data_IF_368222217306
#
_entry.id   IF_368222217306
#
_cell.length_a   1.000
_cell.length_b   1.000
_cell.length_c   1.000
_cell.angle_alpha   90.00
_cell.angle_beta   90.00
_cell.angle_gamma   90.00
#
_symmetry.space_group_name_H-M   'P 1'
#
loop_
_entity.id
_entity.type
_entity.pdbx_description
1 polymer ?
#
# COMPACT_ATOMS: atom_id res chain seq x y z
N UNK A 1 -47.44 4.93 28.49
CA UNK A 1 -47.04 5.38 27.12
C UNK A 1 -45.29 5.83 27.84
N UNK A 2 -44.77 6.03 28.99
CA UNK A 2 -43.50 6.74 29.39
C UNK A 2 -42.83 5.13 29.56
N UNK A 3 -42.77 4.06 29.62
CA UNK A 3 -42.55 2.42 29.65
C UNK A 3 -42.18 2.29 27.97
N UNK A 4 -42.96 2.52 26.81
CA UNK A 4 -42.13 2.54 26.12
C UNK A 4 -41.51 3.33 25.38
N UNK A 5 -41.23 4.60 25.67
CA UNK A 5 -40.38 5.33 25.24
C UNK A 5 -39.26 4.96 25.93
N UNK A 6 -38.88 4.64 27.18
CA UNK A 6 -37.57 4.37 28.09
C UNK A 6 -37.30 3.18 27.57
N UNK A 7 -38.03 1.87 27.19
CA UNK A 7 -37.42 0.62 26.30
C UNK A 7 -36.62 0.72 25.29
N UNK A 8 -37.32 1.73 24.43
CA UNK A 8 -36.86 2.30 22.93
C UNK A 8 -35.68 3.07 23.08
N UNK A 9 -35.49 4.01 24.08
CA UNK A 9 -34.35 4.93 24.23
C UNK A 9 -33.06 3.70 24.78
N UNK A 10 -33.18 2.86 25.92
CA UNK A 10 -32.54 1.63 26.20
C UNK A 10 -32.06 1.04 25.35
N UNK A 11 -32.67 0.50 24.21
CA UNK A 11 -32.59 -0.01 23.14
C UNK A 11 -31.53 0.21 22.17
N UNK A 12 -31.67 1.89 22.03
CA UNK A 12 -31.16 2.50 20.89
C UNK A 12 -29.32 3.01 21.25
N UNK A 13 -29.74 3.42 22.71
CA UNK A 13 -28.28 3.28 23.10
C UNK A 13 -27.63 1.82 23.20
N UNK A 14 -28.15 0.87 23.86
CA UNK A 14 -27.92 -0.32 23.84
C UNK A 14 -26.58 -1.11 22.28
N UNK A 15 -28.14 -0.72 20.80
CA UNK A 15 -27.75 -0.29 19.96
C UNK A 15 -26.27 0.04 19.63
N UNK A 16 -25.90 1.55 19.47
CA UNK A 16 -25.26 2.57 19.85
C UNK A 16 -23.70 2.34 20.63
N UNK A 17 -23.80 1.33 21.98
CA UNK A 17 -22.78 0.84 22.70
C UNK A 17 -22.03 -0.55 21.64
N UNK A 18 -22.98 -1.48 21.03
CA UNK A 18 -22.25 -2.37 20.31
C UNK A 18 -21.51 -2.35 19.08
N UNK A 19 -21.78 -1.05 18.65
CA UNK A 19 -21.66 -0.40 17.22
C UNK A 19 -19.81 0.19 17.69
N UNK A 20 -19.90 0.70 18.62
CA UNK A 20 -18.96 1.34 19.27
C UNK A 20 -17.31 0.67 19.10
N UNK A 21 -17.94 -0.99 19.78
CA UNK A 21 -16.78 -2.08 19.89
C UNK A 21 -16.28 -2.09 18.64
N UNK A 22 -16.53 -2.26 17.16
CA UNK A 22 -16.03 -2.34 16.33
C UNK A 22 -15.51 -1.54 15.22
N UNK A 23 -15.73 -0.27 15.67
CA UNK A 23 -14.45 0.62 14.99
C UNK A 23 -12.74 0.62 15.90
N UNK A 24 -11.81 -0.15 16.15
CA UNK A 24 -11.08 -0.21 16.55
C UNK A 24 -9.65 0.75 15.67
N UNK A 25 -9.13 1.84 16.03
CA UNK A 25 -7.99 2.03 15.37
C UNK A 25 -6.80 1.00 15.70
N UNK A 26 -6.99 0.58 16.83
CA UNK A 26 -6.29 -0.49 17.60
C UNK A 26 -4.81 -1.21 16.21
N UNK A 27 -5.78 -1.30 14.78
CA UNK A 27 -4.23 -2.00 14.16
C UNK A 27 -3.24 -1.29 13.68
N UNK A 28 -3.44 -0.04 13.83
CA UNK A 28 -2.48 1.12 13.62
C UNK A 28 -1.42 0.86 14.50
N UNK A 29 -2.18 1.45 15.82
CA UNK A 29 -1.37 1.39 16.69
C UNK A 29 0.08 -0.30 17.50
N UNK A 30 -1.32 -1.10 16.92
CA UNK A 30 -0.42 -2.81 17.36
C UNK A 30 0.51 -2.70 16.37
N UNK A 31 0.21 -2.24 15.11
CA UNK A 31 1.57 -2.60 13.96
C UNK A 31 2.80 -1.78 14.27
N UNK A 32 2.61 -0.39 15.06
CA UNK A 32 3.81 0.06 15.65
C UNK A 32 4.66 -0.43 17.01
N UNK A 33 3.99 -0.91 17.74
CA UNK A 33 4.63 -1.74 18.81
C UNK A 33 4.85 -3.07 18.92
N UNK A 34 4.69 -3.71 17.22
CA UNK A 34 5.18 -4.75 17.05
C UNK A 34 7.05 -4.79 17.26
N UNK A 35 7.93 -6.00 17.80
CA UNK A 35 9.09 -5.47 17.59
C UNK A 35 9.64 -5.73 15.98
N UNK A 36 10.12 -4.68 15.37
CA UNK A 36 11.00 -4.34 14.75
C UNK A 36 11.91 -5.36 14.10
N UNK A 37 11.78 -6.24 13.30
CA UNK A 37 12.07 -7.52 13.00
C UNK A 37 13.25 -7.28 11.96
N UNK A 38 14.53 -7.59 12.53
CA UNK A 38 15.74 -7.19 11.37
C UNK A 38 15.65 -6.90 9.98
N UNK A 39 14.65 -7.42 9.30
CA UNK A 39 14.52 -7.21 7.45
C UNK A 39 13.57 -5.97 8.34
N UNK A 40 13.07 -5.84 8.86
CA UNK A 40 12.31 -4.21 8.87
C UNK A 40 13.19 -3.26 8.91
N UNK A 41 14.02 -3.20 9.53
CA UNK A 41 14.95 -2.18 10.36
C UNK A 41 16.05 -1.90 9.31
N UNK A 42 16.16 -3.08 8.36
CA UNK A 42 17.09 -2.97 7.19
C UNK A 42 16.82 -2.36 5.97
N UNK A 43 15.17 -2.58 5.55
CA UNK A 43 14.57 -1.39 4.59
C UNK A 43 14.35 0.16 4.72
N UNK A 44 14.18 0.00 6.05
CA UNK A 44 14.40 1.67 6.84
C UNK A 44 15.22 2.21 6.73
N UNK A 45 16.84 1.86 6.76
CA UNK A 45 17.97 1.52 6.33
C UNK A 45 18.26 2.00 4.68
N UNK A 46 17.65 1.88 4.30
CA UNK A 46 17.87 1.64 2.59
C UNK A 46 18.32 2.85 2.18
N UNK A 47 19.40 3.15 1.54
CA UNK A 47 19.54 4.23 0.61
C UNK A 47 18.55 4.13 -0.57
N UNK A 48 18.09 5.34 -1.01
CA UNK A 48 17.25 5.65 -2.03
C UNK A 48 17.75 4.57 -3.35
N UNK A 49 19.07 4.78 -3.82
CA UNK A 49 19.26 4.05 -4.82
C UNK A 49 19.60 2.05 -4.82
N UNK A 50 19.31 1.71 -3.31
CA UNK A 50 19.26 0.44 -2.71
C UNK A 50 17.75 0.23 -3.52
N UNK A 51 16.85 1.10 -2.96
CA UNK A 51 15.43 0.87 -2.67
C UNK A 51 14.86 0.61 -4.58
N UNK A 52 15.30 1.84 -5.18
CA UNK A 52 15.75 1.63 -6.32
C UNK A 52 15.64 0.05 -6.85
N UNK A 53 16.43 0.04 -6.41
CA UNK A 53 17.55 -1.20 -7.09
C UNK A 53 16.77 -2.73 -6.79
N UNK A 54 15.92 -2.64 -5.23
CA UNK A 54 15.39 -3.60 -5.02
C UNK A 54 13.93 -3.74 -5.41
N UNK A 55 13.13 -2.39 -6.24
CA UNK A 55 12.05 -2.49 -6.75
C UNK A 55 11.92 -2.91 -8.38
N UNK A 56 12.94 -2.59 -8.96
CA UNK A 56 12.89 -2.52 -10.05
C UNK A 56 13.61 -4.41 -10.28
N UNK A 57 14.12 -4.92 -9.19
CA UNK A 57 14.24 -6.67 -9.45
C UNK A 57 13.21 -7.22 -8.67
N UNK A 58 12.19 -6.53 -8.00
CA UNK A 58 11.17 -7.00 -7.45
C UNK A 58 9.93 -7.01 -8.41
N UNK A 59 10.16 -6.15 -9.26
CA UNK A 59 9.38 -6.18 -10.56
C UNK A 59 9.35 -6.95 -11.87
N UNK A 60 10.96 -7.23 -11.64
CA UNK A 60 11.11 -8.26 -13.05
C UNK A 60 10.99 -9.99 -12.67
N UNK A 61 11.43 -9.72 -10.77
CA UNK A 61 10.99 -11.63 -10.75
C UNK A 61 9.34 -11.45 -10.71
N UNK A 62 8.70 -10.40 -11.10
CA UNK A 62 7.30 -10.64 -10.41
C UNK A 62 6.90 -11.21 -11.89
N UNK A 63 7.73 -11.13 -13.09
CA UNK A 63 7.32 -11.86 -14.61
C UNK A 63 6.20 -10.35 -15.04
N UNK A 64 7.04 -8.72 -14.48
CA UNK A 64 6.88 -7.96 -15.51
C UNK A 64 8.03 -7.56 -16.33
N UNK A 65 8.12 -7.19 -17.33
CA UNK A 65 9.08 -6.22 -18.27
C UNK A 65 9.12 -5.63 -18.36
N UNK A 66 10.18 -4.85 -17.79
CA UNK A 66 10.51 -3.07 -17.20
C UNK A 66 10.66 -2.29 -18.98
N UNK A 67 9.90 -1.41 -19.43
CA UNK A 67 10.26 -0.78 -20.38
C UNK A 67 10.33 0.84 -19.89
N UNK A 68 10.47 1.26 -18.83
CA UNK A 68 11.06 2.53 -18.66
C UNK A 68 11.10 2.71 -17.13
N UNK A 69 12.06 3.65 -16.37
CA UNK A 69 12.21 3.78 -15.59
C UNK A 69 12.09 5.65 -15.14
N UNK A 70 11.59 6.06 -14.56
CA UNK A 70 11.14 7.72 -14.57
C UNK A 70 11.52 7.80 -12.85
N UNK A 71 12.56 8.94 -12.57
CA UNK A 71 12.80 9.51 -11.17
C UNK A 71 12.34 10.91 -10.76
N UNK A 72 10.84 10.81 -10.22
CA UNK A 72 9.75 11.68 -9.61
C UNK A 72 10.87 12.66 -8.60
N UNK A 73 11.15 12.10 -7.61
CA UNK A 73 12.13 12.72 -6.37
C UNK A 73 12.98 11.74 -5.97
N UNK A 74 13.85 12.19 -5.16
CA UNK A 74 14.95 11.63 -4.20
C UNK A 74 14.12 9.90 -4.02
N UNK A 75 13.09 10.15 -3.51
CA UNK A 75 12.49 8.89 -2.84
C UNK A 75 11.57 8.33 -3.39
N UNK A 76 10.91 8.85 -4.84
CA UNK A 76 9.94 8.40 -5.35
C UNK A 76 10.44 8.03 -6.64
N UNK A 77 10.23 7.02 -7.36
CA UNK A 77 10.17 6.37 -8.49
C UNK A 77 9.05 5.86 -9.19
N UNK A 78 8.78 5.78 -10.74
CA UNK A 78 7.85 5.51 -11.54
C UNK A 78 8.81 4.50 -12.47
N UNK A 79 8.30 3.47 -12.57
CA UNK A 79 8.27 2.66 -13.52
C UNK A 79 6.99 1.66 -14.10
N UNK A 80 7.81 1.75 -15.83
CA UNK A 80 6.81 1.71 -16.98
C UNK A 80 6.91 0.21 -17.48
N UNK A 81 5.95 -1.02 -16.86
CA UNK A 81 6.08 -2.00 -17.11
C UNK A 81 5.13 -3.06 -17.93
N UNK A 82 5.65 -3.97 -18.67
CA UNK A 82 4.19 -4.99 -19.18
C UNK A 82 4.41 -5.95 -19.39
N UNK A 83 3.37 -6.96 -19.04
CA UNK A 83 3.16 -8.49 -18.81
C UNK A 83 2.50 -8.66 -20.01
N UNK A 84 3.38 -9.68 -20.11
CA UNK A 84 3.47 -10.81 -21.80
C UNK A 84 2.51 -11.62 -21.88
N UNK A 85 1.80 -11.90 -20.83
CA UNK A 85 0.81 -13.28 -20.47
C UNK A 85 -0.60 -13.01 -21.48
N UNK A 86 -0.78 -13.82 -21.59
CA UNK A 86 -1.94 -14.60 -22.90
C UNK A 86 -3.54 -14.20 -21.99
N UNK A 87 -3.99 -13.62 -22.21
CA UNK A 87 -4.96 -12.73 -22.10
C UNK A 87 -4.96 -11.77 -20.77
N UNK A 88 -4.45 -12.14 -19.67
CA UNK A 88 -4.12 -11.02 -18.68
C UNK A 88 -3.23 -10.14 -19.02
N UNK A 89 -2.16 -9.91 -19.83
CA UNK A 89 -1.24 -9.31 -20.31
C UNK A 89 -1.81 -7.65 -20.59
N UNK A 90 -0.85 -6.38 -20.28
CA UNK A 90 -0.88 -5.17 -19.96
C UNK A 90 0.03 -4.62 -19.98
N UNK A 91 -0.07 -2.96 -20.02
CA UNK A 91 0.83 -2.29 -19.55
C UNK A 91 0.28 -1.98 -17.95
N UNK A 92 1.41 -1.95 -17.32
CA UNK A 92 1.62 -1.79 -16.03
C UNK A 92 2.34 -0.15 -15.89
N UNK A 93 1.75 0.51 -14.46
CA UNK A 93 2.57 1.70 -13.80
C UNK A 93 3.28 1.31 -12.72
N UNK A 94 4.17 1.14 -12.24
CA UNK A 94 4.45 0.76 -10.85
C UNK A 94 4.86 2.14 -9.99
N UNK A 95 4.70 2.94 -9.33
CA UNK A 95 5.26 3.86 -8.23
C UNK A 95 5.86 3.25 -6.72
N UNK A 96 7.01 3.70 -6.68
CA UNK A 96 7.77 2.80 -5.75
C UNK A 96 8.07 4.04 -4.44
N UNK A 97 7.73 4.31 -3.55
CA UNK A 97 8.36 5.42 -2.80
C UNK A 97 8.79 4.84 -1.29
N UNK A 98 9.99 5.72 -1.46
CA UNK A 98 10.81 5.40 -0.05
C UNK A 98 10.37 6.36 1.16
N UNK A 99 9.98 6.48 2.38
CA UNK A 99 9.57 7.01 3.83
C UNK A 99 10.23 6.68 4.96
N UNK A 100 10.41 7.58 5.52
CA UNK A 100 10.74 7.57 7.17
C UNK A 100 9.45 6.72 7.21
N UNK A 101 9.89 5.90 8.79
CA UNK A 101 8.85 5.30 9.58
C UNK A 101 7.84 5.50 10.32
N UNK A 102 7.80 6.94 10.34
CA UNK A 102 7.00 7.25 11.27
C UNK A 102 5.98 8.20 10.52
N UNK A 103 6.20 7.90 8.97
CA UNK A 103 4.72 8.60 8.23
C UNK A 103 4.11 8.00 7.49
N UNK A 104 2.95 7.83 7.54
CA UNK A 104 2.40 6.96 6.31
C UNK A 104 2.21 7.53 5.23
N UNK A 105 1.80 6.73 3.59
CA UNK A 105 1.49 7.32 2.84
C UNK A 105 -0.25 7.34 2.86
N UNK A 106 -0.42 8.74 1.99
CA UNK A 106 -1.38 9.67 2.50
C UNK A 106 -2.79 9.21 1.06
N UNK A 107 -3.61 9.01 1.51
CA UNK A 107 -4.58 8.70 -0.54
C UNK A 107 -4.27 9.72 -1.46
N UNK A 108 -4.14 10.95 -0.88
CA UNK A 108 -3.49 12.28 -1.83
C UNK A 108 -2.39 11.32 -3.11
N UNK A 109 -1.83 10.73 -2.25
CA UNK A 109 -0.26 10.03 -3.15
C UNK A 109 -0.76 8.68 -4.16
N UNK A 110 -1.78 8.15 -3.41
CA UNK A 110 -2.61 6.86 -4.05
C UNK A 110 -3.65 7.32 -5.70
N UNK A 111 -4.04 8.50 -4.89
CA UNK A 111 -4.78 9.20 -6.48
C UNK A 111 -4.22 10.04 -7.44
N UNK A 112 -3.19 9.96 -6.76
CA UNK A 112 -1.63 10.47 -8.31
C UNK A 112 -1.34 9.76 -8.83
N UNK A 113 -1.34 8.58 -8.55
CA UNK A 113 -0.63 7.37 -9.36
C UNK A 113 -2.01 6.83 -9.99
N UNK A 114 -3.38 6.90 -9.57
CA UNK A 114 -4.61 6.80 -9.60
C UNK A 114 -4.81 7.29 -11.54
N UNK A 115 -4.71 8.59 -10.93
CA UNK A 115 -4.32 9.29 -12.03
C UNK A 115 -3.45 9.28 -13.57
N UNK A 116 -2.42 8.63 -13.47
CA UNK A 116 -1.24 8.65 -13.71
C UNK A 116 -1.67 7.06 -14.86
N UNK A 117 -2.14 6.25 -14.12
CA UNK A 117 -2.64 5.10 -14.61
C UNK A 117 -3.96 5.51 -15.93
N UNK A 118 -4.77 5.92 -15.15
CA UNK A 118 -5.70 6.34 -16.46
C UNK A 118 -5.11 6.55 -17.99
N UNK A 119 -4.00 8.14 -17.34
CA UNK A 119 -3.64 9.03 -18.62
C UNK A 119 -2.66 7.92 -19.27
N UNK A 120 -1.92 6.93 -18.73
CA UNK A 120 -1.06 6.29 -19.57
C UNK A 120 -1.87 4.95 -20.02
N UNK A 121 -3.61 4.94 -19.55
CA UNK A 121 -4.32 3.76 -20.55
C UNK A 121 -3.38 2.27 -20.13
N UNK A 122 -2.85 2.24 -18.27
CA UNK A 122 -2.47 1.62 -18.06
C UNK A 122 -3.62 0.11 -17.52
N UNK A 123 -3.44 -0.76 -17.74
CA UNK A 123 -4.34 -2.04 -17.33
C UNK A 123 -4.81 -1.79 -15.81
N UNK A 124 -3.36 -1.36 -14.68
CA UNK A 124 -3.17 -1.88 -13.54
C UNK A 124 -2.00 -0.83 -13.04
N UNK A 125 -2.12 -0.18 -11.82
CA UNK A 125 -1.34 0.47 -11.05
C UNK A 125 -1.38 -0.39 -9.83
N UNK A 126 0.85 -0.28 -9.22
CA UNK A 126 1.07 -0.74 -8.31
C UNK A 126 1.63 0.63 -7.61
N UNK A 127 1.79 0.14 -5.88
CA UNK A 127 2.30 1.30 -5.15
C UNK A 127 3.28 0.26 -4.32
N UNK A 128 4.23 0.69 -4.92
CA UNK A 128 5.18 0.08 -3.58
C UNK A 128 5.58 0.80 -2.35
N UNK A 129 5.93 0.72 -1.01
CA UNK A 129 6.52 1.37 0.20
C UNK A 129 6.91 0.65 0.59
N UNK A 130 8.49 0.96 1.11
CA UNK A 130 8.49 0.57 2.46
C UNK A 130 7.74 0.34 4.19
N UNK A 131 6.88 1.46 3.92
CA UNK A 131 6.57 2.01 5.29
C UNK A 131 4.85 1.75 5.19
N UNK A 132 3.54 2.01 5.64
CA UNK A 132 2.46 2.09 5.56
C UNK A 132 1.37 2.87 4.70
N UNK A 133 0.16 1.98 4.58
CA UNK A 133 -0.66 3.37 4.32
C UNK A 133 -1.46 3.84 5.61
N UNK A 134 -2.22 4.94 5.52
CA UNK A 134 -2.89 5.69 6.34
C UNK A 134 -4.29 5.07 6.31
N UNK A 135 -5.24 4.95 7.28
CA UNK A 135 -6.81 4.11 7.03
C UNK A 135 -7.56 4.64 6.05
N UNK A 136 -7.35 5.64 5.74
CA UNK A 136 -8.13 6.01 4.51
C UNK A 136 -8.43 5.50 3.17
N UNK A 137 -6.76 5.26 3.03
CA UNK A 137 -6.25 4.55 1.80
C UNK A 137 -7.17 3.40 1.42
N UNK A 138 -7.70 2.30 2.23
CA UNK A 138 -7.79 1.16 1.52
C UNK A 138 -9.50 1.24 1.65
N UNK A 139 -9.89 2.79 1.83
CA UNK A 139 -11.04 2.77 1.89
C UNK A 139 -11.50 4.00 0.20
N UNK A 140 -10.48 3.76 -0.48
CA UNK A 140 -10.38 4.51 -1.55
C UNK A 140 -11.20 3.03 -3.01
N UNK A 141 -12.68 4.01 -3.56
CA UNK A 141 -12.98 2.56 -4.28
C UNK A 141 -13.04 3.18 -5.46
N UNK A 142 -12.61 4.56 -5.92
CA UNK A 142 -12.89 4.94 -6.93
C UNK A 142 -11.68 5.19 -8.10
N UNK A 143 -11.66 5.41 -9.10
CA UNK A 143 -10.86 4.98 -9.98
C UNK A 143 -10.36 3.47 -10.70
N UNK A 144 -9.08 3.49 -10.92
CA UNK A 144 -8.38 2.02 -11.65
C UNK A 144 -8.18 1.55 -10.73
N UNK A 145 -8.15 0.27 -10.84
CA UNK A 145 -7.54 -0.71 -9.59
C UNK A 145 -6.00 -0.88 -9.50
N UNK A 146 -5.34 -0.05 -7.85
CA UNK A 146 -4.60 0.29 -7.71
C UNK A 146 -4.07 -1.15 -6.52
N UNK A 147 -2.80 -1.85 -6.90
CA UNK A 147 -2.44 -2.83 -6.05
C UNK A 147 -1.63 -1.92 -4.84
N UNK A 148 -1.74 -2.76 -3.55
CA UNK A 148 -1.09 -1.67 -2.86
C UNK A 148 0.04 -2.67 -2.06
N UNK A 149 1.30 -2.32 -1.60
CA UNK A 149 2.29 -3.19 -1.37
C UNK A 149 3.28 -2.34 -0.08
N UNK A 150 2.47 -2.57 1.25
CA UNK A 150 3.49 -1.83 2.18
C UNK A 150 4.69 -2.52 2.52
N UNK A 151 5.73 -1.90 3.14
CA UNK A 151 6.75 -2.78 3.79
C UNK A 151 6.75 -4.10 4.39
N UNK A 152 5.45 -4.31 4.76
CA UNK A 152 5.27 -5.87 5.53
C UNK A 152 5.16 -6.83 4.41
N UNK A 153 3.89 -6.33 3.42
CA UNK A 153 3.83 -6.92 2.18
C UNK A 153 4.98 -7.42 1.21
N UNK A 154 5.97 -5.95 1.14
CA UNK A 154 7.33 -6.15 -0.06
C UNK A 154 8.36 -6.95 1.06
N UNK A 155 8.34 -7.16 2.29
CA UNK A 155 9.51 -8.07 2.88
C UNK A 155 8.73 -9.67 2.37
N UNK A 156 7.44 -9.96 2.71
CA UNK A 156 7.28 -10.88 2.40
C UNK A 156 7.52 -11.33 1.23
N UNK A 157 7.08 -10.60 0.23
CA UNK A 157 7.36 -10.79 -1.11
C UNK A 157 8.59 -10.98 -1.80
N UNK A 158 9.83 -10.29 -0.94
CA UNK A 158 11.21 -10.58 -1.25
C UNK A 158 11.31 -11.84 -0.81
N UNK A 159 11.08 -12.45 0.61
CA UNK A 159 11.07 -13.68 1.00
C UNK A 159 11.10 -14.86 0.12
N UNK A 160 9.36 -14.21 -0.67
CA UNK A 160 8.98 -15.45 -1.30
C UNK A 160 9.79 -15.72 -3.07
N UNK A 161 10.38 -14.54 -2.92
CA UNK A 161 11.32 -14.78 -4.65
C UNK A 161 12.57 -14.47 -4.27
N UNK A 162 13.20 -14.78 -2.51
CA UNK A 162 14.46 -15.11 -2.51
C UNK A 162 15.35 -13.54 -3.02
N UNK A 163 14.97 -12.53 -2.83
CA UNK A 163 15.43 -11.38 -2.71
C UNK A 163 16.25 -11.01 -1.83
N UNK A 164 17.30 -10.70 -1.72
CA UNK A 164 18.61 -10.19 -1.11
C UNK A 164 18.63 -8.75 -1.16
N UNK A 165 18.58 -7.94 -0.07
CA UNK A 165 19.13 -6.85 0.41
C UNK A 165 20.47 -6.69 0.06
N UNK A 166 21.45 -6.82 -0.83
CA UNK A 166 22.45 -6.85 -1.44
C UNK A 166 22.40 -5.91 -2.75
#
# INVERSE_FOLDING_TARGET
MFILVTVAILLGLGLILLLNRSAQPIAVEKAYYQPRGAEQQQLERLAPEQFERLCLRLVEQMGLSISGCHRNTQQEIDITAVSSQPITGGNYIVRCVLIPPERPIHSTQVIALSSTVLAERALKGIFITNGFFSEEVPKLTEGPTIELINGQRLRQMMREHRISLA
#
